data_IF_605836581755
#
_entry.id   IF_605836581755
#
_cell.length_a   1.000
_cell.length_b   1.000
_cell.length_c   1.000
_cell.angle_alpha   90.00
_cell.angle_beta   90.00
_cell.angle_gamma   90.00
#
_symmetry.space_group_name_H-M   'P 1'
#
loop_
_entity.id
_entity.type
_entity.pdbx_description
1 polymer ?
#
# COMPACT_ATOMS: atom_id res chain seq x y z
N UNK A 1 18.89 13.89 -6.04
CA UNK A 1 18.21 13.10 -5.42
C UNK A 1 16.41 13.16 -5.87
N UNK A 2 16.09 12.02 -6.19
CA UNK A 2 14.48 12.20 -6.05
C UNK A 2 13.67 12.18 -5.01
N UNK A 3 13.08 12.72 -4.27
CA UNK A 3 12.58 13.02 -3.01
C UNK A 3 11.08 12.10 -3.60
N UNK A 4 11.19 10.53 -3.49
CA UNK A 4 9.56 10.18 -3.57
C UNK A 4 9.03 10.25 -2.37
N UNK A 5 8.14 11.59 -2.49
CA UNK A 5 6.76 11.87 -1.70
C UNK A 5 5.82 10.67 -1.49
N UNK A 6 6.09 9.57 -1.30
CA UNK A 6 5.44 8.30 -0.98
C UNK A 6 5.13 8.37 0.63
N UNK A 7 4.13 7.90 0.81
CA UNK A 7 3.37 7.51 2.16
C UNK A 7 4.41 6.69 3.00
N UNK A 8 4.69 7.37 4.15
CA UNK A 8 5.92 6.20 4.54
C UNK A 8 5.51 5.45 5.89
N UNK A 9 6.14 3.93 6.50
CA UNK A 9 5.61 3.71 7.50
C UNK A 9 5.21 4.70 8.55
N UNK A 10 6.36 5.58 8.66
CA UNK A 10 6.47 6.41 9.99
C UNK A 10 5.21 7.82 10.27
N UNK A 11 4.66 7.77 8.46
CA UNK A 11 3.85 8.97 8.72
C UNK A 11 2.30 8.04 9.11
N UNK A 12 2.06 6.73 8.88
CA UNK A 12 0.90 5.66 9.59
C UNK A 12 0.78 5.66 11.02
N UNK A 13 2.45 5.50 11.70
CA UNK A 13 2.56 5.35 13.17
C UNK A 13 1.61 6.61 13.72
N UNK A 14 1.93 7.80 13.39
CA UNK A 14 1.28 8.99 13.70
C UNK A 14 -0.50 8.97 13.76
N UNK A 15 -0.88 8.14 12.82
CA UNK A 15 -2.55 7.60 13.26
C UNK A 15 -3.01 6.09 13.94
N UNK A 16 -1.72 5.36 14.79
CA UNK A 16 -1.45 5.13 15.33
C UNK A 16 -1.35 2.64 14.68
N UNK A 17 -1.23 3.03 13.17
CA UNK A 17 -1.03 2.71 12.48
C UNK A 17 0.60 1.77 12.63
N UNK A 18 0.75 0.32 13.29
CA UNK A 18 2.14 0.09 13.55
C UNK A 18 2.42 -1.15 12.56
N UNK A 19 3.60 -1.42 12.84
CA UNK A 19 4.26 -2.99 12.11
C UNK A 19 3.55 -2.85 11.28
N UNK A 20 3.71 -1.66 9.78
CA UNK A 20 2.74 -1.83 8.58
C UNK A 20 4.41 -3.06 7.54
N UNK A 21 4.17 -3.66 6.79
CA UNK A 21 4.87 -4.45 6.02
C UNK A 21 5.06 -3.95 4.83
N UNK A 22 4.31 -3.54 4.08
CA UNK A 22 3.93 -2.95 2.71
C UNK A 22 3.16 -1.66 2.40
N UNK A 23 3.35 -0.84 1.70
CA UNK A 23 2.52 0.51 1.08
C UNK A 23 2.61 0.65 -0.51
N UNK A 24 1.42 -0.21 -0.74
CA UNK A 24 0.77 0.21 -1.88
C UNK A 24 0.17 1.56 -2.35
N UNK A 25 1.19 2.95 -2.22
CA UNK A 25 0.56 3.81 -1.73
C UNK A 25 0.33 4.73 -3.96
N UNK A 26 -1.39 5.15 -4.45
CA UNK A 26 -1.33 5.77 -5.57
C UNK A 26 -1.27 4.16 -6.36
N UNK A 27 -1.44 3.05 -6.48
CA UNK A 27 -1.59 2.13 -7.65
C UNK A 27 -2.06 2.61 -8.53
N UNK A 28 -2.03 1.98 -9.97
CA UNK A 28 -2.16 2.06 -11.44
C UNK A 28 -3.31 1.50 -11.34
N UNK A 29 -4.19 1.81 -12.49
CA UNK A 29 -5.34 1.04 -12.32
C UNK A 29 -5.29 -0.05 -13.01
N UNK A 30 -4.50 -0.68 -13.74
CA UNK A 30 -3.95 -1.98 -13.79
C UNK A 30 -3.79 -2.50 -12.40
N UNK A 31 -3.13 -2.19 -11.57
CA UNK A 31 -2.60 -2.90 -10.39
C UNK A 31 -3.95 -3.28 -9.64
N UNK A 32 -4.68 -2.10 -9.59
CA UNK A 32 -5.99 -2.15 -8.81
C UNK A 32 -6.94 -3.61 -9.42
N UNK A 33 -7.26 -3.56 -11.24
CA UNK A 33 -7.74 -4.99 -11.26
C UNK A 33 -7.17 -5.38 -11.42
N UNK A 34 -5.93 -6.00 -11.19
CA UNK A 34 -5.00 -7.38 -11.10
C UNK A 34 -6.00 -7.88 -9.62
N UNK A 35 -5.10 -7.19 -8.86
CA UNK A 35 -5.82 -7.31 -7.48
C UNK A 35 -6.97 -7.70 -7.21
N UNK A 36 -7.73 -7.23 -7.25
CA UNK A 36 -9.54 -7.34 -7.52
C UNK A 36 -9.95 -9.12 -7.78
N UNK A 37 -8.67 -9.36 -8.78
CA UNK A 37 -9.52 -10.51 -10.10
C UNK A 37 -9.01 -11.46 -9.38
N UNK A 38 -7.49 -11.64 -8.71
CA UNK A 38 -6.71 -12.87 -8.09
C UNK A 38 -7.32 -13.26 -7.23
N UNK A 39 -7.07 -14.97 -7.69
CA UNK A 39 -7.67 -16.06 -6.67
C UNK A 39 -7.68 -16.06 -5.49
N UNK A 40 -6.70 -15.18 -5.09
CA UNK A 40 -6.58 -15.49 -3.38
C UNK A 40 -7.40 -14.28 -2.73
N UNK A 41 -8.48 -13.56 -3.60
CA UNK A 41 -9.27 -12.48 -2.65
C UNK A 41 -9.60 -13.09 -1.29
N UNK A 42 -9.14 -13.81 -0.92
CA UNK A 42 -9.71 -14.11 0.85
C UNK A 42 -8.24 -14.27 1.80
N UNK A 43 -6.79 -13.72 1.81
CA UNK A 43 -5.95 -13.30 2.69
C UNK A 43 -6.46 -12.17 3.59
N UNK A 44 -7.40 -12.24 4.26
CA UNK A 44 -7.50 -11.10 5.00
C UNK A 44 -7.02 -11.68 6.69
#
# INVERSE_FOLDING_TARGET
MRVNNGLTPQDLKAYGINDVQDIVHNPSYDTLYEEELAPQSGRL
#
